data_IF_115767861896
#
_entry.id   IF_115767861896
#
_cell.length_a   1.000
_cell.length_b   1.000
_cell.length_c   1.000
_cell.angle_alpha   90.00
_cell.angle_beta   90.00
_cell.angle_gamma   90.00
#
_symmetry.space_group_name_H-M   'P 1'
#
loop_
_entity.id
_entity.type
_entity.pdbx_description
1 polymer ?
#
# COMPACT_ATOMS: atom_id res chain seq x y z
N UNK A 1 -0.65 -24.89 27.61
CA UNK A 1 -0.29 -23.90 27.46
C UNK A 1 -1.27 -23.91 25.90
N UNK A 2 -2.00 -23.11 25.53
CA UNK A 2 -2.91 -22.83 24.23
C UNK A 2 -2.27 -21.42 23.72
N UNK A 3 -1.30 -22.02 22.74
CA UNK A 3 -0.65 -20.78 22.06
C UNK A 3 -1.50 -20.42 20.91
N UNK A 4 -2.26 -18.96 21.60
CA UNK A 4 -3.14 -18.28 20.60
C UNK A 4 -2.58 -17.88 18.77
N UNK A 5 -3.42 -17.74 18.04
CA UNK A 5 -2.96 -17.23 16.65
C UNK A 5 -2.84 -16.29 16.42
N UNK A 6 -2.91 -15.17 17.79
CA UNK A 6 -2.56 -14.13 17.99
C UNK A 6 -0.87 -13.44 18.60
N UNK A 7 -0.14 -14.30 18.91
CA UNK A 7 0.68 -14.38 19.83
C UNK A 7 1.93 -13.50 18.62
N UNK A 8 1.87 -12.28 18.09
CA UNK A 8 2.47 -11.76 17.54
C UNK A 8 4.65 -11.79 17.71
N UNK A 9 4.38 -11.32 19.15
CA UNK A 9 5.56 -11.57 19.82
C UNK A 9 6.62 -12.85 19.51
N UNK A 10 5.83 -14.08 20.18
CA UNK A 10 6.42 -15.15 19.73
C UNK A 10 6.97 -15.61 18.55
N UNK A 11 6.06 -15.16 17.69
CA UNK A 11 6.24 -15.69 16.22
C UNK A 11 7.45 -14.91 15.49
N UNK A 12 7.56 -13.72 15.99
CA UNK A 12 8.37 -12.83 15.21
C UNK A 12 9.69 -13.49 16.44
N UNK A 13 9.32 -13.26 17.49
CA UNK A 13 11.09 -14.04 18.15
C UNK A 13 11.45 -15.61 17.45
N UNK A 14 10.78 -16.29 17.13
CA UNK A 14 11.30 -17.66 16.85
C UNK A 14 12.03 -17.37 15.28
N UNK A 15 11.38 -16.68 14.63
CA UNK A 15 11.60 -16.46 13.41
C UNK A 15 12.95 -15.02 13.08
N UNK A 16 13.06 -14.33 13.82
CA UNK A 16 13.81 -13.48 14.32
C UNK A 16 15.52 -14.80 14.82
N UNK A 17 15.60 -15.87 15.78
CA UNK A 17 16.35 -16.85 16.28
C UNK A 17 16.78 -17.75 14.71
N UNK A 18 15.74 -17.76 14.08
CA UNK A 18 16.20 -19.02 12.87
C UNK A 18 16.85 -18.15 12.07
N UNK A 19 16.92 -16.70 11.38
CA UNK A 19 17.46 -15.83 10.65
C UNK A 19 19.02 -15.47 11.67
N UNK A 20 19.14 -15.89 12.73
CA UNK A 20 20.43 -15.40 13.36
C UNK A 20 21.01 -16.97 13.70
N UNK A 21 20.50 -18.00 13.84
CA UNK A 21 21.15 -18.94 13.21
C UNK A 21 21.57 -19.10 11.82
N UNK A 22 21.13 -18.80 10.61
CA UNK A 22 21.17 -18.30 9.57
C UNK A 22 22.60 -17.46 9.22
N UNK A 23 23.54 -16.75 10.01
CA UNK A 23 24.06 -15.99 10.53
C UNK A 23 23.77 -14.31 9.39
N UNK A 24 21.76 -14.16 9.75
CA UNK A 24 21.47 -12.84 9.15
C UNK A 24 20.72 -11.77 10.44
N UNK A 25 21.32 -11.06 10.47
CA UNK A 25 21.71 -9.99 11.44
C UNK A 25 20.24 -8.56 10.69
N UNK A 26 19.30 -8.46 11.37
CA UNK A 26 18.13 -7.08 11.10
C UNK A 26 18.47 -6.11 11.81
N UNK A 27 19.09 -5.38 10.88
CA UNK A 27 18.72 -4.00 11.13
C UNK A 27 17.86 -2.99 11.47
N UNK A 28 16.87 -3.23 10.32
CA UNK A 28 15.83 -2.62 9.94
C UNK A 28 14.53 -3.64 10.04
N UNK A 29 13.51 -2.94 10.30
CA UNK A 29 12.05 -3.84 10.71
C UNK A 29 11.20 -3.36 10.11
N UNK A 30 10.26 -3.30 9.19
CA UNK A 30 8.76 -2.72 8.28
C UNK A 30 7.63 -3.47 9.14
N UNK A 31 7.29 -2.87 9.84
CA UNK A 31 5.46 -3.39 10.60
C UNK A 31 4.23 -2.40 10.42
N UNK A 32 3.23 -2.71 11.22
CA UNK A 32 2.09 -1.95 11.51
C UNK A 32 2.32 -1.02 12.56
N UNK A 33 1.94 -0.47 13.07
CA UNK A 33 1.88 1.03 13.83
C UNK A 33 1.68 -0.39 15.23
N UNK A 34 2.89 -0.31 16.09
CA UNK A 34 2.82 -0.30 17.33
C UNK A 34 2.63 -2.51 17.77
N UNK A 35 3.77 -2.74 16.66
CA UNK A 35 4.00 -4.10 16.34
C UNK A 35 4.67 -4.80 17.91
N UNK A 36 3.89 -5.82 18.42
CA UNK A 36 5.03 -6.91 19.38
C UNK A 36 5.56 -7.28 18.72
N UNK A 37 6.00 -7.49 17.36
CA UNK A 37 7.46 -8.00 16.66
C UNK A 37 8.29 -7.24 16.42
N UNK A 38 8.41 -5.57 16.73
CA UNK A 38 9.25 -4.80 17.25
C UNK A 38 10.03 -5.38 18.25
N UNK A 39 8.97 -5.09 19.57
CA UNK A 39 9.68 -5.34 20.96
C UNK A 39 10.12 -6.62 20.99
N UNK A 40 9.69 -7.84 19.90
CA UNK A 40 11.17 -9.14 20.02
C UNK A 40 11.80 -8.70 19.30
N UNK A 41 11.97 -7.76 18.34
CA UNK A 41 13.24 -8.04 17.58
C UNK A 41 14.56 -6.95 19.06
N UNK A 42 13.68 -5.91 19.66
CA UNK A 42 14.23 -5.12 20.92
C UNK A 42 14.89 -5.85 21.86
N UNK A 43 14.04 -6.59 21.77
CA UNK A 43 14.78 -7.60 23.41
C UNK A 43 15.74 -8.77 23.21
N UNK A 44 15.44 -9.28 22.01
CA UNK A 44 16.70 -10.25 21.61
C UNK A 44 18.27 -8.94 21.44
N UNK A 45 17.98 -7.95 21.02
CA UNK A 45 19.10 -6.89 21.04
C UNK A 45 19.86 -6.97 22.58
N UNK A 46 19.09 -6.47 23.47
CA UNK A 46 18.82 -6.51 24.75
C UNK A 46 19.80 -7.53 25.73
N UNK A 47 19.10 -8.88 25.34
CA UNK A 47 19.67 -10.32 25.45
C UNK A 47 20.99 -10.28 25.35
N UNK A 48 21.20 -9.15 24.47
CA UNK A 48 22.87 -9.85 23.67
C UNK A 48 23.03 -10.46 22.63
N UNK A 49 21.86 -11.30 21.90
CA UNK A 49 21.83 -12.12 21.06
C UNK A 49 22.23 -11.62 19.66
N UNK A 50 21.29 -10.26 19.14
CA UNK A 50 21.81 -9.52 18.46
C UNK A 50 22.07 -8.60 18.67
N UNK A 51 23.36 -8.02 17.70
CA UNK A 51 24.95 -7.39 17.93
C UNK A 51 24.22 -5.69 17.19
N UNK A 52 22.99 -5.51 16.61
CA UNK A 52 22.80 -4.72 15.82
C UNK A 52 21.48 -4.14 16.51
N UNK A 53 21.04 -2.81 16.96
CA UNK A 53 20.16 -2.25 17.58
C UNK A 53 19.20 -2.18 16.30
N UNK A 54 17.85 -2.72 16.70
CA UNK A 54 16.96 -2.73 15.08
C UNK A 54 15.97 -1.38 15.09
N UNK A 55 15.69 -1.33 14.06
CA UNK A 55 15.15 0.61 13.60
C UNK A 55 13.41 -0.26 13.34
N UNK A 56 12.79 0.24 13.63
CA UNK A 56 11.75 0.15 13.15
C UNK A 56 10.75 1.31 12.26
N UNK A 57 10.50 0.56 11.09
CA UNK A 57 9.52 1.71 10.08
C UNK A 57 8.21 1.29 9.87
N UNK A 58 7.47 2.04 9.21
CA UNK A 58 5.97 2.00 9.35
C UNK A 58 5.58 1.44 7.60
N UNK A 59 4.64 0.24 7.86
CA UNK A 59 4.23 0.02 6.44
C UNK A 59 3.44 1.33 6.20
N UNK A 60 4.07 1.89 4.52
CA UNK A 60 3.59 2.56 3.52
C UNK A 60 1.48 2.80 3.06
N UNK A 61 1.73 1.37 3.19
CA UNK A 61 -0.04 0.77 2.88
C UNK A 61 -0.78 1.04 4.13
N UNK A 62 -0.88 0.21 5.30
CA UNK A 62 -0.93 0.30 6.32
C UNK A 62 -0.98 1.76 7.01
N UNK A 63 0.00 2.78 6.98
CA UNK A 63 -0.54 3.96 7.24
C UNK A 63 -1.14 4.48 6.59
N UNK A 64 -0.98 4.64 5.12
CA UNK A 64 -2.02 5.25 3.69
C UNK A 64 -3.56 4.89 4.31
N UNK A 65 -3.58 3.77 4.47
CA UNK A 65 -4.92 3.24 5.36
C UNK A 65 -5.51 4.10 6.38
N UNK A 66 -4.76 4.04 6.98
CA UNK A 66 -4.46 4.91 8.56
C UNK A 66 -4.99 6.42 8.63
N UNK A 67 -4.43 6.76 7.41
CA UNK A 67 -4.48 8.37 6.75
C UNK A 67 -5.60 8.67 6.15
N UNK A 68 -6.39 7.69 5.15
CA UNK A 68 -7.56 7.29 4.67
C UNK A 68 -9.00 7.94 5.91
N UNK A 69 -8.97 6.56 6.69
CA UNK A 69 -9.66 6.61 8.03
C UNK A 69 -9.48 7.32 8.47
N UNK A 70 -8.80 7.94 9.12
CA UNK A 70 -8.84 9.56 9.80
C UNK A 70 -8.97 10.31 9.44
N UNK A 71 -9.12 10.84 8.00
CA UNK A 71 -9.54 12.03 7.10
C UNK A 71 -11.37 11.59 7.25
N UNK A 72 -11.62 10.47 7.12
CA UNK A 72 -12.78 10.28 6.85
C UNK A 72 -13.71 9.99 7.89
N UNK A 73 -13.15 10.28 9.78
CA UNK A 73 -13.63 10.20 10.20
C UNK A 73 -13.67 11.67 11.00
N UNK A 74 -12.90 12.66 10.28
CA UNK A 74 -13.07 13.89 11.17
C UNK A 74 -13.52 14.64 11.16
N UNK A 75 -14.37 15.32 11.73
CA UNK A 75 -15.88 15.91 12.08
C UNK A 75 -16.00 17.35 11.52
N UNK A 76 -14.93 17.70 11.83
CA UNK A 76 -14.06 19.24 11.11
C UNK A 76 -13.90 19.59 9.71
N UNK A 77 -13.21 18.43 9.07
CA UNK A 77 -13.34 18.47 7.87
C UNK A 77 -14.51 18.29 7.44
N UNK A 78 -15.45 16.97 7.79
CA UNK A 78 -16.69 17.10 7.18
C UNK A 78 -17.79 18.57 7.19
N UNK A 79 -17.15 19.35 8.01
CA UNK A 79 -18.09 20.65 8.03
C UNK A 79 -17.74 21.54 7.01
N UNK A 80 -16.66 21.51 6.37
CA UNK A 80 -15.85 22.59 4.93
C UNK A 80 -16.35 21.75 3.87
N UNK A 81 -16.77 20.18 3.99
CA UNK A 81 -17.28 19.90 2.74
C UNK A 81 -18.42 20.75 1.97
N UNK A 82 -17.86 20.51 0.78
CA UNK A 82 -19.01 21.71 0.04
C UNK A 82 -19.66 21.55 -0.43
N UNK A 83 -20.74 20.82 0.21
CA UNK A 83 -22.06 20.32 -0.21
C UNK A 83 -23.28 20.50 0.90
N UNK A 84 -24.41 20.62 0.45
CA UNK A 84 -25.79 21.33 1.29
C UNK A 84 -26.06 20.53 2.33
N UNK A 85 -26.51 18.86 1.98
CA UNK A 85 -26.67 17.94 2.88
C UNK A 85 -25.13 17.30 3.40
N UNK A 86 -25.86 17.00 4.86
CA UNK A 86 -25.45 15.95 5.97
C UNK A 86 -24.45 14.91 4.98
N UNK A 87 -25.60 14.04 4.83
CA UNK A 87 -25.40 12.81 3.82
C UNK A 87 -24.76 13.23 2.48
N UNK A 88 -24.41 14.62 1.71
CA UNK A 88 -23.84 14.45 0.90
C UNK A 88 -22.17 14.99 1.40
N UNK A 89 -22.22 15.76 2.37
CA UNK A 89 -21.04 15.87 2.69
C UNK A 89 -20.21 14.82 2.79
N UNK A 90 -20.95 13.51 3.63
CA UNK A 90 -20.25 12.15 4.10
C UNK A 90 -19.47 11.65 3.43
N UNK A 91 -20.13 11.43 2.24
CA UNK A 91 -19.88 10.81 0.76
C UNK A 91 -19.02 11.67 0.78
N UNK A 92 -19.01 12.67 -0.20
CA UNK A 92 -17.78 13.47 -0.22
C UNK A 92 -16.53 13.90 0.31
N UNK A 93 -16.33 13.46 1.95
CA UNK A 93 -15.18 13.21 2.40
C UNK A 93 -14.74 11.71 2.32
N UNK A 94 -15.80 10.71 2.44
CA UNK A 94 -15.60 9.25 1.99
C UNK A 94 -14.16 10.00 0.51
N UNK A 95 -15.25 10.23 -0.61
CA UNK A 95 -14.20 10.04 -1.68
C UNK A 95 -12.80 11.24 -1.50
N UNK A 96 -13.21 11.98 -0.76
CA UNK A 96 -12.25 13.14 -0.62
C UNK A 96 -11.07 12.29 -0.11
N UNK A 97 -10.97 11.84 1.23
CA UNK A 97 -10.09 11.11 1.91
C UNK A 97 -9.30 9.60 0.75
N UNK A 98 -10.05 9.19 0.28
CA UNK A 98 -9.52 8.38 -0.59
C UNK A 98 -8.56 9.09 -1.46
N UNK A 99 -8.96 10.61 -2.21
CA UNK A 99 -8.05 10.99 -3.13
C UNK A 99 -6.69 12.06 -2.89
N UNK A 100 -6.93 12.34 -1.40
CA UNK A 100 -6.46 12.70 -0.91
C UNK A 100 -5.21 11.91 -0.25
N UNK A 101 -5.53 10.77 -0.19
CA UNK A 101 -4.19 9.53 0.22
C UNK A 101 -3.59 9.25 -0.97
N UNK A 102 -4.42 9.08 -2.26
CA UNK A 102 -3.78 8.47 -3.60
C UNK A 102 -3.34 9.27 -4.34
N UNK A 103 -3.65 11.13 -4.07
CA UNK A 103 -2.46 12.07 -4.00
C UNK A 103 -1.05 12.34 -3.16
N UNK A 104 -1.28 12.00 -1.98
CA UNK A 104 -0.02 12.00 -0.61
C UNK A 104 1.15 10.95 -1.79
N UNK A 105 0.46 9.84 -1.42
CA UNK A 105 0.85 8.86 -2.17
C UNK A 105 1.68 9.00 -4.12
N UNK A 106 1.24 9.48 -4.46
CA UNK A 106 1.45 9.54 -5.90
C UNK A 106 2.94 10.36 -6.03
N UNK A 107 2.54 12.46 -5.22
CA UNK A 107 3.65 12.83 -5.11
C UNK A 107 4.86 12.34 -4.11
N UNK A 108 4.56 11.48 -3.40
CA UNK A 108 5.80 10.72 -2.95
C UNK A 108 6.89 9.46 -3.75
N UNK A 109 5.90 8.72 -4.53
CA UNK A 109 6.46 7.89 -5.05
C UNK A 109 7.04 8.69 -6.16
N UNK A 110 6.60 9.82 -7.19
CA UNK A 110 7.15 10.61 -8.32
C UNK A 110 8.24 11.66 -8.04
N UNK A 111 8.59 11.89 -6.50
CA UNK A 111 9.65 12.59 -6.11
C UNK A 111 10.87 12.00 -5.77
N UNK A 112 10.72 10.03 -5.16
CA UNK A 112 11.66 9.05 -5.10
C UNK A 112 11.67 8.58 -6.56
N UNK A 113 11.27 8.68 -7.37
CA UNK A 113 11.79 8.73 -8.71
C UNK A 113 12.46 9.59 -9.11
N UNK A 114 12.32 11.12 -8.88
CA UNK A 114 12.90 12.28 -9.15
C UNK A 114 13.91 12.16 -9.06
N UNK A 115 14.11 11.83 -7.78
CA UNK A 115 15.55 12.17 -6.77
C UNK A 115 16.32 10.61 -6.83
N UNK A 116 16.07 9.75 -7.44
CA UNK A 116 16.93 8.68 -7.36
C UNK A 116 16.92 8.10 -6.49
N UNK A 117 16.10 7.81 -5.13
CA UNK A 117 16.02 7.45 -3.70
C UNK A 117 16.69 8.48 -3.18
N UNK A 118 17.10 9.55 -3.50
CA UNK A 118 17.84 10.59 -2.41
C UNK A 118 16.62 11.07 -1.74
N UNK A 119 16.85 10.91 -0.25
CA UNK A 119 15.74 10.61 0.67
C UNK A 119 16.30 12.10 0.95
N UNK A 120 17.03 12.80 1.58
CA UNK A 120 17.00 13.84 2.02
C UNK A 120 16.13 14.99 1.15
N UNK A 121 16.55 15.04 -0.32
CA UNK A 121 16.15 15.79 -1.28
C UNK A 121 14.38 15.51 -1.38
N UNK A 122 14.04 13.94 -1.17
CA UNK A 122 12.68 14.17 -1.06
C UNK A 122 12.12 14.69 -0.07
N UNK A 123 12.60 14.59 1.14
CA UNK A 123 11.93 15.01 2.72
C UNK A 123 11.97 16.87 2.35
N UNK A 124 12.98 17.22 1.94
CA UNK A 124 13.25 18.86 1.81
C UNK A 124 11.98 19.25 1.09
N UNK A 125 11.78 18.72 -0.37
CA UNK A 125 10.90 18.89 -1.07
C UNK A 125 9.46 18.57 -0.96
N UNK A 126 9.14 17.65 -0.26
CA UNK A 126 7.94 17.21 0.35
C UNK A 126 7.47 18.46 1.41
N UNK A 127 7.89 18.78 2.16
CA UNK A 127 7.59 19.55 3.49
C UNK A 127 7.39 21.13 1.82
N UNK A 128 7.93 21.53 1.15
CA UNK A 128 6.53 22.52 0.22
C UNK A 128 5.51 22.21 -0.77
N UNK A 129 5.55 20.93 -0.87
CA UNK A 129 4.41 19.86 -1.30
C UNK A 129 2.84 19.95 -0.95
N UNK A 130 3.33 19.77 0.47
CA UNK A 130 2.63 20.21 1.66
C UNK A 130 1.16 21.41 1.70
N UNK A 131 2.22 22.56 1.23
CA UNK A 131 1.15 23.70 1.33
C UNK A 131 0.69 23.77 -0.62
N UNK A 132 1.71 23.30 -1.50
CA UNK A 132 1.16 23.05 -2.66
C UNK A 132 -0.24 22.25 -2.91
N UNK A 133 -0.57 20.80 -2.15
CA UNK A 133 -1.45 19.94 -1.82
C UNK A 133 -2.54 20.49 -1.82
N UNK A 134 -2.44 21.36 -0.12
CA UNK A 134 -3.45 22.23 0.66
C UNK A 134 -4.29 23.45 -0.06
N UNK A 135 -3.24 24.25 -0.81
CA UNK A 135 -3.91 25.43 -1.75
C UNK A 135 -4.68 24.80 -2.73
N UNK A 136 -4.36 23.72 -3.49
CA UNK A 136 -4.61 23.08 -4.83
C UNK A 136 -6.29 22.63 -4.65
N UNK A 137 -6.37 22.10 -3.46
CA UNK A 137 -7.71 21.48 -2.64
C UNK A 137 -9.01 22.74 -2.60
N UNK A 138 -8.05 24.10 -2.13
CA UNK A 138 -9.09 24.72 -2.25
C UNK A 138 -8.95 26.24 -3.47
N UNK A 139 -8.52 25.15 -5.01
CA UNK A 139 -8.53 26.28 -6.23
C UNK A 139 -7.37 26.65 -6.47
N UNK A 140 -6.49 26.81 -5.64
CA UNK A 140 -5.03 27.46 -5.87
C UNK A 140 -4.06 26.90 -6.13
N UNK A 141 -3.74 27.15 -7.46
CA UNK A 141 -2.78 26.04 -8.07
C UNK A 141 -1.82 27.22 -8.53
N UNK A 142 -1.15 28.29 -7.38
CA UNK A 142 0.08 29.10 -8.05
C UNK A 142 1.14 28.33 -7.49
N UNK A 143 1.47 27.67 -6.54
CA UNK A 143 2.20 27.12 -5.78
C UNK A 143 2.85 25.12 -6.69
N UNK A 144 1.41 24.75 -7.50
CA UNK A 144 1.40 23.42 -7.76
C UNK A 144 2.64 23.39 -8.90
N UNK A 145 3.22 24.07 -9.95
CA UNK A 145 3.64 23.78 -11.02
C UNK A 145 5.31 23.44 -10.33
N UNK A 146 5.59 24.45 -9.47
CA UNK A 146 7.00 24.42 -8.56
C UNK A 146 6.96 23.16 -7.35
N UNK A 147 5.68 23.15 -6.78
CA UNK A 147 6.55 22.46 -5.08
C UNK A 147 5.05 21.06 -5.55
N UNK A 148 4.81 21.02 -6.48
CA UNK A 148 4.28 19.74 -6.81
C UNK A 148 4.71 18.84 -7.95
N UNK A 149 5.19 17.52 -7.57
CA UNK A 149 4.93 16.50 -8.95
C UNK A 149 3.97 15.91 -9.76
N UNK A 150 2.95 15.39 -8.63
CA UNK A 150 1.42 14.76 -9.60
C UNK A 150 0.72 16.23 -10.01
N UNK A 151 0.45 17.33 -9.61
CA UNK A 151 -0.19 18.37 -10.55
C UNK A 151 0.39 19.07 -10.93
N UNK A 152 -0.07 19.43 -11.87
CA UNK A 152 0.92 20.52 -13.45
C UNK A 152 0.00 21.84 -13.29
N UNK A 153 -0.55 22.28 -11.95
CA UNK A 153 -1.23 23.72 -12.18
C UNK A 153 -2.69 23.61 -13.45
N UNK A 154 -3.08 24.24 -13.88
CA UNK A 154 -4.63 24.50 -14.31
C UNK A 154 -4.45 23.50 -15.31
N UNK A 155 -3.33 23.55 -16.37
CA UNK A 155 -3.67 23.08 -17.53
C UNK A 155 -3.76 21.47 -17.03
N UNK A 156 -2.80 21.25 -16.07
CA UNK A 156 -3.08 19.29 -15.79
C UNK A 156 -2.81 19.35 -14.45
N UNK A 157 -3.94 19.92 -13.99
CA UNK A 157 -4.67 19.75 -12.41
C UNK A 157 -4.62 18.35 -11.87
N UNK A 158 -4.24 18.20 -10.77
CA UNK A 158 -4.78 16.62 -9.92
C UNK A 158 -6.08 16.22 -10.14
N UNK A 159 -7.25 17.22 -10.11
CA UNK A 159 -8.33 16.71 -10.05
C UNK A 159 -9.18 16.05 -11.63
N UNK A 160 -8.34 16.96 -12.65
CA UNK A 160 -8.39 16.28 -13.78
C UNK A 160 -8.56 14.64 -14.05
N UNK A 161 -9.81 14.25 -14.58
CA UNK A 161 -9.29 12.97 -14.48
C UNK A 161 -9.75 11.84 -13.52
N UNK A 162 -10.00 12.39 -12.18
CA UNK A 162 -9.96 11.43 -10.94
C UNK A 162 -11.26 11.04 -10.67
N UNK A 163 -11.59 9.82 -10.36
CA UNK A 163 -12.49 9.12 -10.54
C UNK A 163 -13.28 9.80 -9.21
N UNK A 164 -13.15 10.34 -8.01
CA UNK A 164 -13.65 10.20 -6.81
C UNK A 164 -14.13 11.70 -6.69
N UNK A 165 -13.74 12.61 -7.01
CA UNK A 165 -13.90 14.05 -6.89
C UNK A 165 -14.12 14.78 -8.37
N UNK A 166 -15.38 15.69 -8.39
CA UNK A 166 -15.07 16.23 -9.34
C UNK A 166 -14.32 17.59 -9.74
N UNK A 167 -14.19 17.85 -11.07
CA UNK A 167 -12.79 18.88 -11.67
C UNK A 167 -13.50 20.14 -10.90
N UNK A 168 -14.49 20.56 -10.44
CA UNK A 168 -14.86 21.88 -9.84
C UNK A 168 -15.16 21.85 -8.31
N UNK A 169 -14.40 20.44 -7.79
CA UNK A 169 -14.44 20.45 -6.61
C UNK A 169 -13.61 21.35 -5.42
N UNK A 170 -13.86 22.22 -4.53
CA UNK A 170 -12.99 23.22 -3.85
C UNK A 170 -13.33 23.01 -2.38
N UNK A 171 -12.97 23.78 -1.51
CA UNK A 171 -13.01 23.90 -0.42
C UNK A 171 -13.10 25.55 0.01
N UNK A 172 -13.88 26.15 0.86
CA UNK A 172 -13.60 27.43 1.09
C UNK A 172 -12.32 27.68 0.77
N UNK A 173 -11.90 29.23 0.67
CA UNK A 173 -10.37 29.71 0.69
C UNK A 173 -10.30 30.08 2.12
N UNK A 174 -9.84 29.95 3.28
CA UNK A 174 -10.03 30.48 4.45
C UNK A 174 -8.21 30.26 4.78
N UNK A 175 -7.93 30.61 6.40
CA UNK A 175 -6.13 30.16 6.86
C UNK A 175 -7.10 28.78 8.00
N UNK A 176 -7.77 29.06 8.46
CA UNK A 176 -8.05 27.70 9.32
C UNK A 176 -8.61 26.58 8.39
N UNK A 177 -9.07 26.36 7.45
CA UNK A 177 -9.08 25.40 6.39
C UNK A 177 -8.01 24.92 5.71
N UNK A 178 -6.98 26.04 5.56
CA UNK A 178 -5.48 25.77 4.67
C UNK A 178 -5.14 24.53 6.16
N UNK A 179 -4.56 25.22 7.13
CA UNK A 179 -3.94 24.57 8.49
C UNK A 179 -4.83 22.87 8.69
N UNK A 180 -6.23 23.04 8.42
CA UNK A 180 -6.81 21.56 8.58
C UNK A 180 -6.24 21.00 7.71
N UNK A 181 -6.04 21.17 6.69
CA UNK A 181 -5.73 20.29 4.91
C UNK A 181 -4.32 19.88 5.04
N UNK A 182 -3.51 21.02 6.07
CA UNK A 182 -2.08 21.16 6.53
C UNK A 182 -1.86 20.02 7.49
N UNK A 183 -2.80 19.89 8.24
CA UNK A 183 -2.72 18.76 9.17
C UNK A 183 -3.24 17.13 8.72
N UNK A 184 -3.83 17.13 8.05
CA UNK A 184 -4.28 16.21 7.40
C UNK A 184 -3.28 15.31 6.21
N UNK A 185 -2.59 16.47 5.76
CA UNK A 185 -1.54 16.06 4.79
C UNK A 185 0.00 15.44 5.39
N UNK A 186 -0.09 16.32 6.60
CA UNK A 186 1.45 16.08 7.23
C UNK A 186 1.11 14.63 8.10
N UNK A 187 -0.21 13.95 7.94
CA UNK A 187 -0.39 12.63 8.29
C UNK A 187 0.24 11.46 7.85
N UNK A 188 0.77 11.88 6.39
CA UNK A 188 1.50 11.05 5.65
C UNK A 188 3.09 11.52 5.30
N UNK A 189 2.81 12.68 5.24
CA UNK A 189 3.73 13.95 4.41
C UNK A 189 4.36 14.31 5.43
N UNK A 190 4.16 14.52 6.22
CA UNK A 190 5.11 15.20 7.42
C UNK A 190 6.28 14.58 7.84
N UNK A 191 7.38 15.51 8.26
CA UNK A 191 9.10 15.13 8.36
C UNK A 191 8.98 13.94 9.25
N UNK A 192 8.33 13.45 10.73
CA UNK A 192 8.12 12.82 11.25
C UNK A 192 7.96 11.54 10.55
N UNK A 193 7.39 11.13 9.96
CA UNK A 193 6.51 10.21 9.21
C UNK A 193 7.02 9.89 8.00
N UNK A 194 7.71 10.66 7.27
CA UNK A 194 8.83 10.63 6.32
C UNK A 194 10.01 9.80 6.61
N UNK A 195 10.45 9.88 7.73
CA UNK A 195 11.15 9.83 8.41
C UNK A 195 11.36 7.57 9.03
N UNK A 196 10.05 7.77 9.32
CA UNK A 196 9.94 6.58 9.16
C UNK A 196 9.41 5.67 8.77
N UNK A 197 8.72 6.30 7.32
CA UNK A 197 8.65 5.56 5.81
C UNK A 197 10.13 5.43 4.88
N UNK A 198 11.09 6.16 5.21
CA UNK A 198 12.14 6.35 4.28
C UNK A 198 12.77 5.32 3.20
N UNK A 199 12.40 3.79 3.73
CA UNK A 199 12.87 2.71 3.01
C UNK A 199 11.51 2.88 1.80
N UNK A 200 10.23 3.53 2.13
CA UNK A 200 9.27 3.41 1.57
C UNK A 200 9.01 1.54 1.27
N UNK A 201 8.96 0.75 1.78
CA UNK A 201 8.70 -0.54 2.26
C UNK A 201 7.06 -0.20 2.36
N UNK A 202 6.27 -1.32 1.89
CA UNK A 202 5.12 -2.44 2.18
C UNK A 202 5.01 -3.51 2.00
N UNK A 203 3.85 -4.07 3.39
CA UNK A 203 3.61 -5.58 3.59
C UNK A 203 2.75 -6.34 2.50
N UNK A 204 2.80 -5.68 0.85
CA UNK A 204 1.39 -6.22 -0.15
C UNK A 204 2.23 -7.53 -0.45
N UNK A 205 3.77 -7.49 -0.52
CA UNK A 205 4.48 -8.87 -0.74
C UNK A 205 3.95 -9.57 0.39
N UNK A 206 4.36 -9.48 1.40
CA UNK A 206 3.77 -10.71 2.47
C UNK A 206 2.73 -11.15 2.28
N UNK A 207 1.47 -10.37 2.46
CA UNK A 207 0.30 -10.23 2.30
C UNK A 207 0.10 -11.02 0.75
N UNK A 208 0.56 -10.74 0.00
CA UNK A 208 0.67 -11.58 -1.57
C UNK A 208 1.02 -13.48 -1.09
N UNK A 209 2.49 -13.42 -0.59
CA UNK A 209 2.61 -14.80 0.06
C UNK A 209 1.42 -15.48 0.79
N UNK A 210 1.34 -14.83 1.58
CA UNK A 210 0.29 -15.58 2.89
C UNK A 210 -1.05 -16.24 1.93
N UNK A 211 -1.31 -15.16 1.17
CA UNK A 211 -2.58 -15.46 0.32
C UNK A 211 -1.94 -16.51 -0.49
N UNK A 212 -0.84 -16.88 -1.05
CA UNK A 212 -0.37 -18.01 -1.77
C UNK A 212 -0.30 -18.98 -1.26
N UNK A 213 0.05 -18.66 -0.01
CA UNK A 213 0.46 -19.84 0.83
C UNK A 213 -0.74 -20.33 1.22
N UNK A 214 -1.85 -19.78 1.60
CA UNK A 214 -3.17 -20.41 2.40
C UNK A 214 -3.74 -21.22 0.89
N UNK A 215 -3.66 -20.93 -0.19
CA UNK A 215 -3.99 -21.20 -1.44
C UNK A 215 -3.15 -22.60 -1.50
N UNK A 216 -1.83 -22.71 -1.26
CA UNK A 216 -1.32 -24.11 -1.71
C UNK A 216 -1.01 -24.58 0.13
N UNK A 217 -1.42 -24.56 1.23
CA UNK A 217 -1.84 -25.05 2.34
C UNK A 217 -2.77 -24.54 2.92
N UNK A 218 -4.26 -24.85 2.28
CA UNK A 218 -5.79 -25.04 2.70
C UNK A 218 -5.85 -25.32 4.22
N UNK A 219 -6.48 -24.73 4.75
CA UNK A 219 -6.43 -25.00 6.67
C UNK A 219 -6.96 -25.88 6.63
N UNK A 220 -8.02 -26.99 5.58
CA UNK A 220 -9.18 -28.12 5.78
C UNK A 220 -8.39 -29.21 5.20
N UNK A 221 -6.90 -29.20 4.96
CA UNK A 221 -6.13 -30.39 3.98
C UNK A 221 -4.95 -30.44 5.21
N UNK A 222 -4.77 -31.73 5.59
CA UNK A 222 -3.66 -31.92 5.96
C UNK A 222 -2.57 -32.16 4.88
N UNK A 223 -1.29 -31.62 4.62
CA UNK A 223 -0.35 -32.23 3.82
C UNK A 223 0.66 -33.30 4.54
N UNK A 224 0.83 -34.31 4.86
CA UNK A 224 1.83 -34.98 5.71
C UNK A 224 3.33 -35.29 5.13
N UNK A 225 3.25 -35.70 4.04
CA UNK A 225 4.58 -35.95 3.10
C UNK A 225 5.14 -34.62 2.92
N UNK A 226 4.54 -33.33 2.13
CA UNK A 226 4.66 -32.67 0.79
C UNK A 226 4.35 -31.42 1.85
N UNK A 227 3.83 -30.80 2.98
CA UNK A 227 3.86 -29.32 2.94
C UNK A 227 5.11 -28.37 2.98
N UNK A 228 5.87 -28.94 3.23
CA UNK A 228 7.54 -28.39 2.93
C UNK A 228 7.40 -27.73 1.64
N UNK A 229 7.00 -28.79 0.73
CA UNK A 229 7.73 -28.80 -0.70
C UNK A 229 6.35 -27.29 -1.17
N UNK A 230 5.11 -27.93 -0.76
CA UNK A 230 3.85 -26.98 -0.87
C UNK A 230 4.23 -25.52 -1.00
N UNK A 231 4.70 -24.99 0.34
CA UNK A 231 5.14 -24.00 0.86
C UNK A 231 6.27 -23.27 0.04
N UNK A 232 7.68 -24.30 -0.28
CA UNK A 232 8.68 -23.28 -0.99
C UNK A 232 8.27 -23.30 -2.42
N UNK A 233 7.34 -24.18 -2.84
CA UNK A 233 7.00 -24.23 -4.07
C UNK A 233 5.53 -22.47 -4.30
N UNK A 234 5.13 -22.40 -3.54
CA UNK A 234 4.21 -20.87 -2.96
C UNK A 234 5.15 -19.95 -2.82
N UNK A 235 6.35 -19.97 -2.30
CA UNK A 235 7.10 -18.75 -2.32
C UNK A 235 7.67 -18.64 -3.31
N UNK A 236 8.41 -19.96 -4.06
CA UNK A 236 8.53 -19.61 -5.77
C UNK A 236 7.97 -18.96 -7.06
N UNK A 237 6.96 -19.57 -6.17
CA UNK A 237 5.79 -18.64 -7.60
C UNK A 237 5.47 -17.39 -6.96
N UNK A 238 5.45 -16.76 -6.11
CA UNK A 238 5.13 -15.33 -6.01
C UNK A 238 6.63 -14.50 -6.15
N UNK A 239 7.74 -15.29 -6.01
CA UNK A 239 8.74 -14.15 -6.37
C UNK A 239 8.62 -14.19 -8.10
N UNK A 240 8.82 -15.76 -8.68
CA UNK A 240 8.81 -15.63 -10.37
C UNK A 240 7.81 -15.46 -11.30
N UNK A 241 6.42 -15.71 -10.58
CA UNK A 241 5.06 -15.72 -11.29
C UNK A 241 5.41 -17.46 -11.52
N UNK A 242 3.57 -18.04 -12.01
CA UNK A 242 3.42 -19.15 -11.84
C UNK A 242 3.80 -20.19 -12.54
N UNK A 243 4.09 -19.16 -14.45
CA UNK A 243 4.58 -19.98 -15.30
C UNK A 243 6.00 -20.03 -15.02
N UNK A 244 6.96 -18.91 -14.82
CA UNK A 244 8.38 -19.68 -14.95
C UNK A 244 8.54 -20.63 -13.85
N UNK A 245 7.71 -20.32 -12.27
CA UNK A 245 8.40 -21.22 -11.42
C UNK A 245 8.26 -22.28 -11.47
N UNK A 246 6.89 -22.61 -12.19
CA UNK A 246 6.74 -23.99 -13.11
C UNK A 246 8.06 -24.65 -13.98
N UNK A 247 8.43 -23.94 -14.65
CA UNK A 247 9.86 -23.83 -15.60
C UNK A 247 11.13 -24.29 -14.54
N UNK A 248 11.33 -23.42 -14.22
CA UNK A 248 12.48 -23.55 -13.39
C UNK A 248 12.29 -24.09 -12.45
N UNK A 249 11.24 -24.74 -11.58
CA UNK A 249 11.17 -26.35 -10.78
C UNK A 249 11.65 -27.19 -11.82
N UNK A 250 10.81 -27.14 -12.68
CA UNK A 250 11.02 -28.38 -13.79
C UNK A 250 12.68 -29.02 -14.22
N UNK A 251 13.20 -28.01 -14.77
CA UNK A 251 14.50 -27.87 -15.04
C UNK A 251 15.64 -28.65 -13.75
N UNK A 252 15.18 -27.74 -12.87
CA UNK A 252 15.67 -27.91 -11.29
C UNK A 252 16.02 -29.27 -11.02
N UNK A 253 14.87 -30.20 -11.28
CA UNK A 253 14.99 -31.43 -11.38
C UNK A 253 14.73 -32.51 -12.57
N UNK A 254 15.72 -31.86 -13.36
CA UNK A 254 16.19 -32.35 -14.81
C UNK A 254 14.99 -33.27 -15.24
N UNK A 255 13.49 -32.61 -15.30
CA UNK A 255 12.46 -32.70 -15.90
C UNK A 255 12.04 -31.39 -16.96
N UNK A 256 13.15 -30.85 -17.74
CA UNK A 256 12.94 -30.18 -18.53
C UNK A 256 11.57 -29.98 -19.08
N UNK A 257 10.70 -29.23 -19.23
CA UNK A 257 9.68 -29.11 -20.28
C UNK A 257 9.77 -28.64 -21.42
N UNK A 258 9.88 -29.40 -22.87
CA UNK A 258 10.80 -28.85 -24.15
C UNK A 258 9.72 -27.60 -24.31
N UNK A 259 10.78 -26.96 -25.10
CA UNK A 259 10.41 -25.92 -25.46
C UNK A 259 9.53 -25.61 -26.82
N UNK A 260 8.44 -24.77 -26.79
CA UNK A 260 7.51 -24.85 -27.94
C UNK A 260 6.31 -26.19 -27.93
N UNK A 261 6.54 -27.74 -26.79
CA UNK A 261 5.50 -27.83 -26.72
C UNK A 261 4.31 -27.33 -25.89
N UNK A 262 3.16 -27.97 -26.25
CA UNK A 262 1.52 -27.51 -25.61
C UNK A 262 1.70 -27.11 -24.13
N UNK A 263 2.66 -27.59 -23.80
CA UNK A 263 2.54 -27.48 -21.71
C UNK A 263 3.42 -26.13 -21.93
N UNK A 264 4.67 -26.05 -22.39
CA UNK A 264 4.82 -25.17 -22.47
C UNK A 264 4.74 -23.21 -22.79
N UNK A 265 3.57 -23.59 -23.93
CA UNK A 265 3.49 -22.50 -24.53
C UNK A 265 2.04 -22.41 -23.52
N UNK A 266 1.21 -23.10 -22.76
CA UNK A 266 0.51 -22.85 -21.80
C UNK A 266 1.20 -22.17 -20.34
N UNK A 267 2.17 -22.63 -20.10
CA UNK A 267 2.92 -22.31 -19.16
C UNK A 267 3.49 -20.62 -19.33
N UNK A 268 3.74 -19.76 -20.13
CA UNK A 268 4.09 -18.98 -20.81
C UNK A 268 2.65 -18.04 -21.02
N UNK A 269 1.53 -18.57 -21.63
CA UNK A 269 0.37 -17.98 -21.80
C UNK A 269 -0.28 -17.35 -20.23
N UNK A 270 -0.14 -18.16 -19.04
CA UNK A 270 -0.39 -18.27 -17.75
C UNK A 270 0.05 -17.00 -17.50
N UNK A 271 1.88 -16.95 -17.96
CA UNK A 271 2.19 -15.71 -16.86
C UNK A 271 2.54 -14.50 -17.66
N UNK A 272 2.45 -14.90 -18.98
CA UNK A 272 1.64 -13.46 -19.61
C UNK A 272 0.41 -12.97 -18.88
N UNK A 273 -0.37 -13.55 -18.93
CA UNK A 273 -2.33 -13.45 -18.38
C UNK A 273 -2.28 -12.75 -17.20
N UNK A 274 -1.30 -13.58 -16.28
CA UNK A 274 -1.20 -13.21 -14.47
C UNK A 274 -0.72 -11.77 -14.16
N UNK A 275 0.69 -11.31 -15.30
CA UNK A 275 1.20 -9.70 -15.70
C UNK A 275 -0.33 -9.16 -16.23
N UNK A 276 -0.53 -9.32 -17.27
CA UNK A 276 -1.50 -8.62 -17.91
C UNK A 276 -2.55 -7.97 -16.61
N UNK A 277 -3.16 -9.05 -16.57
CA UNK A 277 -4.20 -8.95 -15.22
C UNK A 277 -3.76 -8.14 -14.12
N UNK A 278 -2.40 -7.74 -13.34
CA UNK A 278 -2.08 -7.86 -12.43
C UNK A 278 -1.55 -5.87 -12.69
N UNK A 279 -1.22 -5.52 -14.20
CA UNK A 279 -1.34 -4.43 -14.19
C UNK A 279 -2.44 -3.82 -14.84
N UNK A 280 -3.29 -4.46 -15.46
CA UNK A 280 -5.16 -4.10 -15.55
C UNK A 280 -5.81 -3.55 -14.42
N UNK A 281 -5.27 -4.24 -13.41
CA UNK A 281 -6.25 -4.27 -11.82
C UNK A 281 -5.27 -2.44 -11.27
N UNK A 282 -4.56 -2.20 -11.66
CA UNK A 282 -3.77 -1.29 -11.38
C UNK A 282 -4.14 -0.12 -11.97
N UNK A 283 -4.70 -0.04 -12.85
CA UNK A 283 -5.09 0.63 -14.02
C UNK A 283 -6.37 1.95 -13.51
N UNK A 284 -6.36 2.73 -13.74
CA UNK A 284 -7.46 3.95 -13.53
C UNK A 284 -8.50 3.34 -13.98
N UNK A 285 -8.53 3.05 -15.53
CA UNK A 285 -9.82 2.89 -15.88
C UNK A 285 -10.35 1.65 -15.19
N UNK A 286 -9.37 0.74 -14.64
CA UNK A 286 -10.45 -0.68 -13.37
C UNK A 286 -10.50 -0.24 -12.23
N UNK A 287 -10.03 0.65 -11.72
CA UNK A 287 -10.69 1.77 -10.07
C UNK A 287 -11.92 2.29 -11.12
N UNK A 288 -12.21 3.10 -12.05
CA UNK A 288 -13.49 3.76 -11.89
C UNK A 288 -14.50 2.50 -12.55
N UNK A 289 -13.86 1.64 -13.07
CA UNK A 289 -14.77 0.50 -13.52
C UNK A 289 -15.94 0.26 -12.22
N UNK A 290 -14.62 -0.33 -10.73
CA UNK A 290 -14.68 -0.44 -9.96
C UNK A 290 -16.03 0.10 -9.40
N UNK A 291 -15.43 1.24 -9.16
CA UNK A 291 -16.62 2.33 -8.57
C UNK A 291 -18.02 2.59 -9.30
N UNK A 292 -18.15 2.27 -10.50
CA UNK A 292 -19.45 2.86 -11.61
C UNK A 292 -19.90 1.07 -10.53
N UNK A 293 -19.45 -0.14 -10.72
CA UNK A 293 -19.77 -1.61 -10.53
C UNK A 293 -20.61 -1.39 -9.06
N UNK A 294 -19.59 -0.93 -8.27
CA UNK A 294 -20.33 -0.64 -7.10
C UNK A 294 -21.57 -0.07 -6.84
N UNK A 295 -21.62 1.68 -7.60
CA UNK A 295 -22.50 2.21 -7.85
C UNK A 295 -23.80 2.29 -7.87
N UNK A 296 -23.74 0.51 -8.99
CA UNK A 296 -24.86 0.35 -9.66
C UNK A 296 -25.41 -0.94 -8.97
N UNK A 297 -24.81 -1.52 -8.06
CA UNK A 297 -25.15 -2.47 -7.43
C UNK A 297 -25.82 -2.32 -6.16
N UNK A 298 -25.42 -1.10 -5.50
CA UNK A 298 -26.06 -0.17 -4.68
C UNK A 298 -27.51 0.27 -4.98
N UNK A 299 -27.90 0.81 -6.32
CA UNK A 299 -28.78 1.17 -6.96
C UNK A 299 -29.42 0.13 -6.97
N UNK A 300 -29.21 -1.27 -7.40
CA UNK A 300 -30.44 -2.38 -7.85
C UNK A 300 -30.61 -2.50 -5.81
N UNK A 301 -30.38 -2.80 -4.88
CA UNK A 301 -30.51 -3.32 -3.65
C UNK A 301 -31.48 -1.89 -3.50
N UNK A 302 -31.44 -0.65 -3.45
CA UNK A 302 -32.07 0.14 -3.40
C UNK A 302 -33.51 0.58 -3.84
N UNK A 303 -33.66 -0.27 -4.95
CA UNK A 303 -35.16 -0.34 -6.04
C UNK A 303 -35.53 -1.99 -5.55
N UNK A 304 -35.04 -2.89 -4.92
CA UNK A 304 -35.33 -4.23 -4.70
C UNK A 304 -36.27 -3.98 -3.12
N UNK A 305 -35.73 -2.93 -2.61
CA UNK A 305 -36.20 -2.45 -1.13
C UNK A 305 -37.30 -1.70 -1.10
N UNK A 306 -37.99 -1.05 -2.26
CA UNK A 306 -39.06 -0.64 -2.38
C UNK A 306 -40.28 -1.15 -2.77
#
# INVERSE_FOLDING_TARGET
>A
MVKSIGDEYTWARECLLDLKEDAIEIEHLVTDADSSAYKAALDLHNEGINNVEPENFLDTRHLSDHVRKGAKSDKTLLKVMPATTKLKRQKLLNNFSVDLTERCNKELALAYKFYAGDFFKVKNKISHTVDAIANCYMGNHARCRKNSFACKGFQGSWLKGRPFLQNTFKISSNNENLDLLRKQINKRLGSKVLDKTRLNMNTNFVEGFNRSLRRSLPSNVTFKKNMSGRAHAAAHSVNYGPGESILELCSALHCDIPVGSSAYKALKNIQKLTFCRKKHKQSVNYKVFEVKKGASYTNYTKNLAK
#
